data_IF_931744625586
#
_entry.id   IF_931744625586
#
_cell.length_a   1.000
_cell.length_b   1.000
_cell.length_c   1.000
_cell.angle_alpha   90.00
_cell.angle_beta   90.00
_cell.angle_gamma   90.00
#
_symmetry.space_group_name_H-M   'P 1'
#
loop_
_entity.id
_entity.type
_entity.pdbx_description
1 polymer ?
#
# COMPACT_ATOMS: atom_id res chain seq x y z
N UNK A 1 21.81 6.73 34.00
CA UNK A 1 20.97 7.67 32.92
C UNK A 1 19.90 6.96 32.45
N UNK A 2 18.22 7.62 32.85
CA UNK A 2 17.47 6.32 32.26
C UNK A 2 18.05 6.22 30.89
N UNK A 3 17.49 4.93 30.42
CA UNK A 3 17.81 4.59 28.95
C UNK A 3 16.69 4.17 28.70
N UNK A 4 15.98 5.24 27.63
CA UNK A 4 15.13 5.15 27.26
C UNK A 4 15.06 4.08 26.83
N UNK A 5 14.42 2.76 26.60
CA UNK A 5 14.01 1.26 25.97
C UNK A 5 13.11 1.47 25.00
N UNK A 6 13.40 0.60 24.07
CA UNK A 6 12.03 0.34 23.02
C UNK A 6 11.15 -0.11 23.89
N UNK A 7 11.05 -0.90 25.16
CA UNK A 7 10.00 -0.89 25.80
C UNK A 7 9.23 0.64 26.27
N UNK A 8 10.17 1.64 26.60
CA UNK A 8 9.25 2.62 27.02
C UNK A 8 8.80 3.74 26.03
N UNK A 9 9.55 3.83 24.61
CA UNK A 9 8.89 4.31 23.37
C UNK A 9 7.51 3.35 22.92
N UNK A 10 7.23 2.01 23.19
CA UNK A 10 6.52 1.44 23.02
C UNK A 10 5.03 1.89 23.61
N UNK A 11 5.29 1.81 25.06
CA UNK A 11 4.46 2.66 25.89
C UNK A 11 3.79 4.18 26.08
N UNK A 12 5.14 4.52 25.58
CA UNK A 12 4.64 5.91 25.46
C UNK A 12 3.56 6.37 23.67
N UNK A 13 3.98 5.80 23.15
CA UNK A 13 3.50 5.48 21.85
C UNK A 13 1.49 5.13 21.70
N UNK A 14 1.60 3.89 22.91
CA UNK A 14 0.28 3.48 23.33
C UNK A 14 -0.72 4.81 24.12
N UNK A 15 0.15 5.61 24.74
CA UNK A 15 -0.49 6.46 25.58
C UNK A 15 -1.23 7.33 24.87
N UNK A 16 -0.15 7.92 23.85
CA UNK A 16 -0.72 8.48 22.50
C UNK A 16 -1.56 8.21 21.77
N UNK A 17 -1.46 7.00 21.34
CA UNK A 17 -2.88 6.30 20.55
C UNK A 17 -3.80 6.59 21.74
N UNK A 18 -3.76 6.44 22.77
CA UNK A 18 -5.18 6.25 23.50
C UNK A 18 -5.77 7.61 23.42
N UNK A 19 -4.98 8.58 23.96
CA UNK A 19 -5.22 10.49 23.52
C UNK A 19 -5.82 10.85 22.29
N UNK A 20 -5.14 10.59 21.49
CA UNK A 20 -5.32 10.90 20.29
C UNK A 20 -5.72 9.54 18.91
N UNK A 21 -5.55 8.32 19.02
CA UNK A 21 -6.25 7.43 18.35
C UNK A 21 -5.49 6.85 17.77
N UNK A 22 -5.73 5.65 17.16
CA UNK A 22 -4.82 4.45 16.42
C UNK A 22 -4.76 5.16 14.89
N UNK A 23 -5.87 5.97 14.85
CA UNK A 23 -6.15 6.74 13.33
C UNK A 23 -5.38 7.52 12.95
N UNK A 24 -5.13 8.75 13.95
CA UNK A 24 -4.38 9.83 13.57
C UNK A 24 -2.88 9.73 13.96
N UNK A 25 -2.57 9.00 14.44
CA UNK A 25 -1.19 8.64 14.27
C UNK A 25 -0.41 8.53 12.80
N UNK A 26 -1.21 7.74 12.16
CA UNK A 26 -0.18 7.54 10.73
C UNK A 26 -1.31 8.60 9.89
N UNK A 27 -2.41 9.22 10.18
CA UNK A 27 -2.66 10.42 9.39
C UNK A 27 -1.65 11.32 9.48
N UNK A 28 -1.11 12.06 10.41
CA UNK A 28 -0.10 12.66 11.17
C UNK A 28 1.35 12.50 9.91
N UNK A 29 1.90 11.45 10.23
CA UNK A 29 3.04 10.74 9.71
C UNK A 29 2.62 10.98 8.33
N UNK A 30 1.71 10.19 7.76
CA UNK A 30 1.57 10.65 5.90
C UNK A 30 1.66 12.33 5.40
N UNK A 31 0.81 13.13 6.03
CA UNK A 31 1.21 15.05 6.27
C UNK A 31 2.58 14.95 6.33
N UNK A 32 3.14 14.81 7.44
CA UNK A 32 4.74 14.71 7.81
C UNK A 32 5.81 14.38 6.63
N UNK A 33 5.44 12.81 6.34
CA UNK A 33 6.19 12.30 5.31
C UNK A 33 6.16 12.93 4.46
N UNK A 34 4.86 13.50 3.23
CA UNK A 34 4.63 14.16 1.88
C UNK A 34 5.53 15.47 2.51
N UNK A 35 5.69 16.34 3.25
CA UNK A 35 6.27 17.25 3.34
C UNK A 35 7.84 17.34 3.44
N UNK A 36 8.24 15.90 4.64
CA UNK A 36 9.64 16.10 4.64
C UNK A 36 10.18 15.83 3.22
N UNK A 37 9.64 14.68 2.30
CA UNK A 37 9.78 14.40 0.82
C UNK A 37 9.91 15.36 -0.11
N UNK A 38 9.11 16.15 0.00
CA UNK A 38 9.08 17.82 -0.64
C UNK A 38 10.42 18.66 -0.27
N UNK A 39 10.18 18.58 0.89
CA UNK A 39 11.74 19.70 1.62
C UNK A 39 12.83 19.19 1.46
N UNK A 40 13.40 17.70 1.72
CA UNK A 40 14.23 17.02 1.12
C UNK A 40 14.31 16.90 -0.67
N UNK A 41 13.81 17.05 -0.76
CA UNK A 41 13.67 16.99 -2.12
C UNK A 41 14.13 18.47 -2.87
N UNK A 42 13.77 19.43 -2.72
CA UNK A 42 14.05 20.92 -2.59
C UNK A 42 15.65 21.15 -1.98
N UNK A 43 15.75 20.77 -0.74
CA UNK A 43 16.88 20.92 -0.16
C UNK A 43 18.42 19.59 -0.94
N UNK A 44 17.88 19.10 -1.53
CA UNK A 44 18.93 18.09 -1.74
C UNK A 44 19.56 18.52 -3.36
N UNK A 45 18.45 19.11 -3.61
CA UNK A 45 18.67 20.12 -5.50
C UNK A 45 19.03 19.35 -6.63
N UNK A 46 18.76 17.92 -6.37
CA UNK A 46 18.08 16.75 -7.95
C UNK A 46 17.42 15.47 -7.23
N UNK A 47 16.38 15.75 -7.85
CA UNK A 47 15.78 14.82 -7.27
C UNK A 47 16.03 12.85 -7.22
N UNK A 48 15.49 12.38 -6.24
CA UNK A 48 15.64 10.93 -6.59
C UNK A 48 14.47 10.84 -6.92
N UNK A 49 14.52 10.33 -8.45
CA UNK A 49 13.28 10.12 -9.09
C UNK A 49 13.11 8.89 -8.65
N UNK A 50 12.42 7.73 -8.00
CA UNK A 50 11.58 6.71 -7.38
C UNK A 50 10.53 6.94 -8.74
N UNK A 51 10.50 6.83 -9.85
CA UNK A 51 9.31 6.03 -10.03
C UNK A 51 9.08 4.86 -9.92
N UNK A 52 7.64 4.88 -8.96
CA UNK A 52 6.69 4.37 -8.50
C UNK A 52 5.96 4.10 -9.30
N UNK A 53 6.45 3.41 -10.89
CA UNK A 53 5.58 2.88 -11.67
C UNK A 53 5.45 1.42 -10.90
N UNK A 54 4.38 1.03 -10.40
CA UNK A 54 3.50 0.49 -10.01
C UNK A 54 2.91 0.04 -11.34
N UNK A 55 3.25 -1.53 -11.68
CA UNK A 55 2.71 -1.87 -12.95
C UNK A 55 1.29 -2.06 -11.87
N UNK A 56 0.37 -1.50 -12.57
CA UNK A 56 -1.06 -1.61 -12.91
C UNK A 56 -1.41 -2.86 -13.12
N UNK A 57 -1.14 -3.76 -12.10
CA UNK A 57 -1.71 -5.21 -12.28
C UNK A 57 -3.36 -4.94 -12.82
N UNK A 58 -3.25 -4.64 -14.12
CA UNK A 58 -4.46 -5.18 -14.96
C UNK A 58 -4.83 -6.14 -14.93
N UNK A 59 -5.70 -6.96 -14.29
CA UNK A 59 -5.96 -8.45 -14.97
C UNK A 59 -6.02 -8.89 -16.07
N UNK A 60 -5.58 -9.32 -16.71
CA UNK A 60 -5.76 -9.15 -18.54
C UNK A 60 -7.57 -9.89 -18.63
N UNK A 61 -8.34 -8.33 -19.38
CA UNK A 61 -9.32 -9.12 -19.55
C UNK A 61 -9.36 -9.39 -21.18
N UNK A 62 -8.58 -10.64 -21.56
CA UNK A 62 -8.34 -10.88 -22.14
C UNK A 62 -9.32 -12.01 -22.40
N UNK A 63 -10.52 -12.09 -22.92
CA UNK A 63 -11.85 -12.68 -23.68
C UNK A 63 -11.09 -13.67 -24.94
N UNK A 64 -11.10 -14.92 -24.93
CA UNK A 64 -11.21 -16.15 -26.27
C UNK A 64 -9.97 -16.00 -26.94
N UNK A 65 -9.21 -17.26 -26.34
CA UNK A 65 -9.12 -18.55 -27.27
C UNK A 65 -8.02 -19.15 -26.35
N UNK A 66 -9.14 -20.31 -26.04
CA UNK A 66 -7.95 -21.77 -26.03
C UNK A 66 -9.09 -22.83 -25.89
N UNK A 67 -9.33 -23.24 -26.71
CA UNK A 67 -10.11 -24.83 -26.77
C UNK A 67 -10.31 -25.86 -25.49
N UNK A 68 -11.47 -25.93 -25.63
CA UNK A 68 -12.63 -27.26 -25.04
C UNK A 68 -13.46 -27.97 -25.90
N UNK A 69 -12.67 -28.78 -26.59
CA UNK A 69 -13.86 -29.70 -27.46
C UNK A 69 -14.43 -30.49 -26.13
N UNK A 70 -16.08 -31.07 -26.97
CA UNK A 70 -16.37 -32.65 -25.40
C UNK A 70 -17.78 -31.35 -25.11
N UNK A 71 -18.77 -31.43 -25.30
CA UNK A 71 -19.72 -32.42 -26.18
C UNK A 71 -21.01 -31.78 -26.64
N UNK A 72 -21.74 -32.13 -27.68
CA UNK A 72 -23.17 -31.92 -27.90
C UNK A 72 -23.96 -33.22 -27.20
N UNK A 73 -24.16 -33.03 -26.15
CA UNK A 73 -25.75 -33.83 -25.52
C UNK A 73 -26.85 -33.59 -26.44
N UNK A 74 -27.87 -34.93 -27.03
CA UNK A 74 -28.62 -34.79 -26.84
C UNK A 74 -29.34 -34.26 -27.83
N UNK A 75 -29.64 -35.01 -28.72
CA UNK A 75 -31.32 -34.35 -29.48
C UNK A 75 -31.39 -36.03 -29.89
N UNK A 76 -31.63 -36.37 -28.96
CA UNK A 76 -33.10 -37.80 -29.18
C UNK A 76 -34.28 -36.85 -29.82
N UNK A 77 -34.45 -37.60 -31.18
CA UNK A 77 -35.47 -38.62 -31.38
C UNK A 77 -36.66 -38.58 -31.41
N UNK A 78 -37.09 -38.56 -32.36
CA UNK A 78 -38.79 -38.96 -32.66
C UNK A 78 -40.20 -37.55 -32.78
#
# INVERSE_FOLDING_TARGET
MPNIGPGEIVLLLLLALLLFGAKRLPEIGRSLGKGMREFKDSVSGIGVKDDDERPQLEPPVGTQDTTAPVAPRERDTV
#
